data_IF_601920112550
#
_entry.id   IF_601920112550
#
_cell.length_a   1.000
_cell.length_b   1.000
_cell.length_c   1.000
_cell.angle_alpha   90.00
_cell.angle_beta   90.00
_cell.angle_gamma   90.00
#
_symmetry.space_group_name_H-M   'P 1'
#
loop_
_entity.id
_entity.type
_entity.pdbx_description
1 polymer ?
#
# COMPACT_ATOMS: atom_id res chain seq x y z
N UNK A 1 11.67 -3.75 -7.05
CA UNK A 1 12.81 -3.98 -6.34
C UNK A 1 12.89 -2.76 -5.34
N UNK A 2 14.22 -2.83 -4.36
CA UNK A 2 14.26 -1.72 -3.77
C UNK A 2 15.88 -1.23 -4.24
N UNK A 3 16.05 0.07 -3.91
CA UNK A 3 16.99 0.46 -4.17
C UNK A 3 17.86 1.60 -2.95
N UNK A 4 18.40 2.06 -2.86
CA UNK A 4 19.35 2.54 -2.03
C UNK A 4 20.51 3.28 -2.80
N UNK A 5 20.43 4.39 -2.99
CA UNK A 5 21.11 5.71 -3.51
C UNK A 5 21.87 6.83 -2.60
N UNK A 6 23.60 7.01 -2.95
CA UNK A 6 24.29 8.06 -2.26
C UNK A 6 23.36 9.39 -2.80
N UNK A 7 23.17 9.87 -2.06
CA UNK A 7 22.64 11.55 -2.98
C UNK A 7 23.41 12.58 -2.59
N UNK A 8 24.52 12.33 -2.64
CA UNK A 8 25.77 13.13 -2.94
C UNK A 8 26.64 13.30 -4.25
N UNK A 9 26.35 11.82 -4.91
CA UNK A 9 26.94 11.78 -5.70
C UNK A 9 26.01 10.83 -6.96
N UNK A 10 25.08 10.34 -6.48
CA UNK A 10 23.85 9.71 -7.19
C UNK A 10 24.34 8.39 -7.22
N UNK A 11 25.45 7.98 -6.79
CA UNK A 11 25.87 6.05 -6.74
C UNK A 11 24.36 5.81 -6.44
N UNK A 12 24.53 4.23 -6.98
CA UNK A 12 23.73 2.89 -6.52
C UNK A 12 24.61 2.21 -5.59
N UNK A 13 24.40 2.33 -4.22
CA UNK A 13 24.60 1.72 -3.25
C UNK A 13 24.15 0.07 -3.13
N UNK A 14 23.43 -0.11 -2.71
CA UNK A 14 22.80 -1.69 -3.05
C UNK A 14 21.46 -1.67 -4.03
N UNK A 15 20.88 -2.78 -4.71
CA UNK A 15 19.43 -3.08 -5.17
C UNK A 15 19.03 -4.41 -5.24
N UNK A 16 17.79 -4.67 -4.15
CA UNK A 16 17.34 -5.60 -4.13
C UNK A 16 16.21 -5.96 -4.77
N UNK A 17 16.33 -7.14 -6.25
CA UNK A 17 15.36 -7.13 -7.32
C UNK A 17 14.21 -7.61 -6.65
N UNK A 18 12.93 -7.36 -7.03
CA UNK A 18 11.82 -7.66 -6.60
C UNK A 18 11.70 -9.92 -6.62
N UNK A 19 10.91 -9.95 -5.92
CA UNK A 19 10.81 -11.77 -5.80
C UNK A 19 10.26 -12.22 -7.32
N UNK A 20 11.04 -13.45 -7.55
CA UNK A 20 10.60 -13.79 -8.78
C UNK A 20 8.81 -13.45 -9.07
N UNK A 21 8.07 -13.91 -8.32
CA UNK A 21 6.56 -13.90 -8.45
C UNK A 21 5.87 -12.28 -8.69
N UNK A 22 6.67 -11.41 -8.37
CA UNK A 22 6.41 -9.91 -7.99
C UNK A 22 7.37 -8.96 -8.95
N UNK A 23 7.97 -9.62 -10.25
CA UNK A 23 8.71 -9.13 -11.23
C UNK A 23 7.86 -8.30 -12.57
N UNK A 24 7.02 -9.16 -12.70
CA UNK A 24 5.30 -8.32 -13.13
C UNK A 24 4.64 -7.29 -12.19
N UNK A 25 5.01 -6.68 -11.79
CA UNK A 25 3.33 -6.26 -10.51
C UNK A 25 3.77 -4.98 -10.17
N UNK A 26 2.56 -4.16 -9.56
CA UNK A 26 3.13 -2.62 -9.29
C UNK A 26 3.47 -2.72 -7.62
N UNK A 27 3.81 -1.24 -7.69
CA UNK A 27 4.01 -1.03 -6.27
C UNK A 27 3.78 0.76 -6.26
N UNK A 28 3.18 1.00 -5.39
CA UNK A 28 2.86 3.12 -5.39
C UNK A 28 4.56 3.84 -4.66
N UNK A 29 5.75 2.21 -4.49
CA UNK A 29 7.19 2.78 -4.37
C UNK A 29 7.19 3.11 -2.89
N UNK A 30 6.18 2.99 -1.55
CA UNK A 30 6.40 2.59 -0.47
C UNK A 30 7.55 2.40 0.31
N UNK A 31 7.93 3.10 1.15
CA UNK A 31 9.30 2.33 1.55
C UNK A 31 9.55 3.00 3.22
N UNK A 32 9.73 2.41 4.65
CA UNK A 32 9.84 2.96 5.84
C UNK A 32 11.22 2.11 6.87
N UNK A 33 12.05 2.84 7.10
CA UNK A 33 12.77 2.46 8.08
C UNK A 33 12.34 2.33 9.29
N UNK A 34 12.96 1.20 9.79
CA UNK A 34 12.58 1.15 11.36
C UNK A 34 13.90 1.54 12.05
N UNK A 35 14.06 1.79 13.67
CA UNK A 35 15.16 2.16 13.79
C UNK A 35 15.99 0.95 14.14
N UNK A 36 15.97 -0.26 14.12
CA UNK A 36 16.96 -0.99 13.88
C UNK A 36 17.62 -1.31 12.48
N UNK A 37 17.39 -0.37 11.93
CA UNK A 37 18.24 -0.25 9.91
C UNK A 37 16.92 -1.21 9.11
N UNK A 38 16.02 -1.87 9.44
CA UNK A 38 15.54 -2.58 9.05
C UNK A 38 14.58 -1.68 7.96
N UNK A 39 14.30 -1.99 7.15
CA UNK A 39 13.57 -1.44 5.62
C UNK A 39 12.34 -2.06 5.75
N UNK A 40 11.19 -1.33 5.54
CA UNK A 40 10.22 -2.04 5.11
C UNK A 40 9.05 -1.85 4.09
N UNK A 41 8.68 -2.62 3.17
CA UNK A 41 7.95 -1.64 1.84
C UNK A 41 6.88 -2.79 2.06
N UNK A 42 5.65 -1.89 1.24
CA UNK A 42 4.59 -2.68 0.59
C UNK A 42 4.74 -2.84 -1.11
N UNK A 43 3.88 -3.48 -1.51
CA UNK A 43 3.89 -4.10 -3.21
C UNK A 43 2.65 -4.69 -3.19
N UNK A 44 2.23 -4.84 -4.42
CA UNK A 44 1.65 -6.22 -5.19
C UNK A 44 2.06 -6.92 -5.62
N UNK A 45 2.14 -8.35 -5.01
CA UNK A 45 2.64 -9.42 -5.89
C UNK A 45 1.84 -10.18 -6.89
N UNK A 46 0.33 -10.09 -7.06
CA UNK A 46 -0.32 -10.30 -8.23
C UNK A 46 -0.98 -8.45 -8.74
N UNK A 47 -1.03 -8.49 -10.26
CA UNK A 47 -1.79 -7.47 -10.70
C UNK A 47 -1.62 -6.19 -10.62
N UNK A 48 -2.65 -5.28 -10.78
CA UNK A 48 -2.31 -3.54 -10.24
C UNK A 48 -2.79 -2.62 -9.54
N UNK A 49 -3.36 -3.75 -8.28
CA UNK A 49 -3.66 -3.43 -6.90
C UNK A 49 -4.74 -2.99 -6.75
N UNK A 50 -5.70 -3.73 -7.89
CA UNK A 50 -7.32 -3.57 -7.78
C UNK A 50 -7.66 -4.61 -7.20
N UNK A 51 -9.53 -4.89 -7.12
CA UNK A 51 -9.79 -5.27 -5.94
C UNK A 51 -9.67 -7.21 -6.63
N UNK A 52 -9.48 -7.78 -5.33
CA UNK A 52 -9.48 -9.13 -5.34
C UNK A 52 -7.68 -9.66 -6.00
N UNK A 53 -7.03 -9.00 -6.20
CA UNK A 53 -5.87 -8.85 -6.28
C UNK A 53 -4.51 -8.97 -5.03
N UNK A 54 -3.35 -9.16 -4.56
CA UNK A 54 -3.08 -9.51 -3.57
C UNK A 54 -1.61 -8.86 -3.19
N UNK A 55 -1.33 -8.61 -1.76
CA UNK A 55 -0.07 -7.65 -1.63
C UNK A 55 0.78 -8.31 -1.00
N UNK A 56 1.90 -8.01 -0.79
CA UNK A 56 3.11 -8.62 -0.14
C UNK A 56 3.62 -6.92 0.98
N UNK A 57 3.75 -7.20 1.92
CA UNK A 57 4.78 -6.61 3.08
C UNK A 57 6.42 -7.53 3.06
N UNK A 58 7.23 -7.01 2.47
CA UNK A 58 8.44 -6.88 3.17
C UNK A 58 9.39 -6.76 3.77
N UNK A 59 10.21 -6.74 4.32
CA UNK A 59 11.47 -6.19 5.15
C UNK A 59 12.92 -6.36 4.47
N UNK A 60 13.75 -5.53 4.38
CA UNK A 60 14.73 -5.44 3.97
C UNK A 60 15.70 -4.78 4.97
N UNK A 61 17.05 -5.52 5.33
CA UNK A 61 18.26 -4.86 6.12
C UNK A 61 18.41 -3.78 5.50
N UNK A 62 18.64 -2.63 5.98
CA UNK A 62 19.23 -1.14 5.20
C UNK A 62 20.45 -1.40 4.82
N UNK A 63 21.54 -1.70 5.36
CA UNK A 63 22.94 -1.93 4.83
C UNK A 63 22.88 -2.65 3.79
N UNK A 64 22.45 -3.48 3.49
CA UNK A 64 22.92 -3.91 2.19
C UNK A 64 22.09 -5.17 1.06
N UNK A 65 20.43 -4.48 1.39
CA UNK A 65 19.19 -5.12 1.08
C UNK A 65 18.55 -6.26 0.46
N UNK A 66 19.41 -7.11 2.21
CA UNK A 66 18.99 -8.47 1.92
C UNK A 66 17.90 -8.38 2.64
N UNK A 67 17.22 -9.73 2.27
CA UNK A 67 15.58 -9.60 2.20
C UNK A 67 15.47 -10.83 3.50
N UNK A 68 14.67 -10.20 4.63
CA UNK A 68 14.63 -10.40 6.32
C UNK A 68 13.78 -11.35 5.88
N UNK A 69 12.32 -10.68 5.56
CA UNK A 69 11.26 -11.74 5.15
C UNK A 69 10.40 -11.39 4.29
N UNK A 70 9.48 -12.15 3.97
CA UNK A 70 8.40 -11.73 2.79
C UNK A 70 7.32 -12.22 3.51
N UNK A 71 5.93 -11.72 3.18
CA UNK A 71 4.31 -11.91 3.72
C UNK A 71 3.72 -11.26 2.90
N UNK A 72 2.72 -12.45 2.45
CA UNK A 72 1.45 -12.17 1.45
C UNK A 72 0.50 -11.59 2.09
N UNK A 73 -0.13 -10.81 1.42
CA UNK A 73 -1.49 -10.64 2.06
C UNK A 73 -2.76 -10.35 1.10
N UNK A 74 -3.47 -10.87 1.91
CA UNK A 74 -5.06 -11.15 1.31
C UNK A 74 -5.73 -10.15 0.14
N UNK A 75 -4.97 -9.03 0.72
CA UNK A 75 -5.41 -7.78 -0.53
C UNK A 75 -4.29 -7.04 -0.99
N UNK A 76 -4.21 -6.28 -1.70
CA UNK A 76 -3.48 -5.43 -2.70
C UNK A 76 -2.92 -4.61 -1.71
N UNK A 77 -1.52 -4.10 -1.65
CA UNK A 77 -0.66 -3.26 -0.41
C UNK A 77 -0.59 -1.90 -1.61
N UNK A 78 -1.68 -1.10 -1.61
CA UNK A 78 -1.24 -0.09 -2.55
C UNK A 78 -0.86 1.50 -1.06
N UNK A 79 -0.08 0.91 -0.14
CA UNK A 79 -0.28 2.34 1.12
C UNK A 79 1.28 1.93 1.56
N UNK A 80 1.51 2.57 2.57
CA UNK A 80 3.27 2.64 3.09
C UNK A 80 2.60 2.06 4.19
N UNK A 81 4.08 1.09 4.93
CA UNK A 81 3.69 0.80 5.89
C UNK A 81 4.30 1.77 7.05
N UNK A 82 4.04 1.58 8.54
CA UNK A 82 3.71 2.17 9.34
C UNK A 82 4.78 1.60 10.44
N UNK A 83 6.15 2.16 11.55
CA UNK A 83 6.68 1.10 12.17
C UNK A 83 6.31 1.64 13.24
N UNK A 84 6.49 1.10 14.68
CA UNK A 84 5.88 1.31 16.29
C UNK A 84 7.05 2.13 16.54
N UNK A 85 7.65 3.29 17.62
CA UNK A 85 8.32 3.94 18.17
C UNK A 85 9.51 2.87 18.42
N UNK A 86 8.89 1.72 19.17
CA UNK A 86 10.06 0.81 19.95
C UNK A 86 10.38 0.12 18.71
N UNK A 87 10.06 -0.60 17.28
CA UNK A 87 10.72 -1.40 16.52
C UNK A 87 10.19 -2.18 16.81
N UNK A 88 9.12 -2.65 17.34
CA UNK A 88 8.26 -4.38 17.58
C UNK A 88 7.63 -4.60 16.69
N UNK A 89 6.69 -3.66 15.79
CA UNK A 89 5.72 -3.75 15.02
C UNK A 89 5.41 -2.78 13.77
N UNK A 90 5.31 -3.71 12.81
CA UNK A 90 4.82 -2.80 11.37
C UNK A 90 3.66 -3.03 11.18
N UNK A 91 3.01 -2.26 10.59
CA UNK A 91 1.47 -2.08 10.39
C UNK A 91 1.27 -1.86 8.91
N UNK A 92 0.07 -1.95 8.22
CA UNK A 92 -0.16 -1.91 6.63
C UNK A 92 -1.08 -1.93 6.40
N UNK A 93 -1.83 -0.55 6.04
CA UNK A 93 -3.84 -0.71 5.23
C UNK A 93 -3.10 -1.46 4.09
N UNK A 94 -3.89 -2.59 3.64
CA UNK A 94 -4.35 -2.95 2.62
C UNK A 94 -6.02 -2.96 1.93
N UNK A 95 -5.77 -2.96 0.71
CA UNK A 95 -7.24 -2.71 0.47
C UNK A 95 -6.95 -1.83 -1.74
N UNK A 96 -7.96 -2.35 -2.31
CA UNK A 96 -7.40 -1.64 -3.80
C UNK A 96 -7.45 -0.52 -3.89
N UNK A 97 -6.59 0.02 -4.78
CA UNK A 97 -6.86 1.19 -5.37
C UNK A 97 -8.71 1.83 -5.72
N UNK A 98 -8.95 3.18 -4.93
CA UNK A 98 -10.09 3.51 -4.99
C UNK A 98 -10.03 4.54 -6.72
N UNK A 99 -10.39 3.62 -7.57
CA UNK A 99 -9.95 3.50 -8.69
C UNK A 99 -10.16 5.35 -9.82
N UNK A 100 -10.91 6.12 -8.78
CA UNK A 100 -10.67 7.33 -9.07
C UNK A 100 -11.78 8.14 -7.87
N UNK A 101 -11.49 8.95 -7.16
CA UNK A 101 -11.94 10.09 -6.29
C UNK A 101 -13.43 10.10 -7.33
N UNK A 102 -14.76 9.70 -6.46
CA UNK A 102 -16.06 10.35 -7.45
C UNK A 102 -15.92 11.29 -8.34
N UNK A 103 -15.03 12.30 -7.78
CA UNK A 103 -14.66 13.58 -9.07
C UNK A 103 -13.93 13.13 -10.13
N UNK A 104 -13.52 12.19 -9.74
CA UNK A 104 -12.45 11.54 -11.50
C UNK A 104 -13.97 10.81 -11.99
N UNK A 105 -14.37 10.22 -11.97
CA UNK A 105 -15.77 9.42 -12.48
C UNK A 105 -16.52 10.24 -13.47
N UNK A 106 -16.26 10.17 -14.77
CA UNK A 106 -16.91 11.24 -15.34
C UNK A 106 -18.79 10.99 -15.82
N UNK A 107 -18.66 9.43 -15.70
CA UNK A 107 -20.00 9.02 -15.67
C UNK A 107 -20.90 10.05 -14.82
N UNK A 108 -20.20 9.95 -13.44
CA UNK A 108 -20.83 10.13 -12.34
C UNK A 108 -20.84 11.54 -12.49
N UNK A 109 -20.18 12.41 -12.89
CA UNK A 109 -20.24 13.61 -12.72
C UNK A 109 -21.39 13.97 -13.97
N UNK A 110 -21.58 13.27 -14.99
CA UNK A 110 -22.35 13.80 -16.39
C UNK A 110 -23.96 13.29 -15.49
N UNK A 111 -24.41 12.52 -14.84
CA UNK A 111 -25.61 11.85 -14.41
C UNK A 111 -25.96 13.17 -12.79
N UNK A 112 -24.96 13.50 -12.13
CA UNK A 112 -25.13 14.08 -11.02
C UNK A 112 -25.20 15.93 -11.71
N UNK A 113 -25.06 16.03 -13.10
CA UNK A 113 -24.24 17.37 -13.41
C UNK A 113 -23.89 18.63 -12.10
N UNK A 114 -22.67 18.11 -12.07
CA UNK A 114 -21.66 18.81 -11.06
C UNK A 114 -20.48 18.97 -11.44
N UNK A 115 -19.96 19.54 -11.30
CA UNK A 115 -18.15 19.56 -11.46
C UNK A 115 -17.49 18.69 -10.60
N UNK A 116 -16.07 18.25 -10.95
CA UNK A 116 -15.12 17.90 -10.11
C UNK A 116 -14.85 18.20 -8.76
N UNK A 117 -14.99 19.92 -8.28
CA UNK A 117 -15.46 20.24 -7.05
C UNK A 117 -16.10 19.44 -6.19
N UNK A 118 -17.61 19.80 -6.73
CA UNK A 118 -18.37 19.83 -6.34
C UNK A 118 -19.02 18.24 -5.68
N UNK A 119 -18.46 17.27 -6.66
CA UNK A 119 -18.67 15.51 -6.34
C UNK A 119 -17.31 15.43 -5.70
N UNK A 120 -16.13 16.06 -5.22
CA UNK A 120 -15.16 15.74 -4.34
C UNK A 120 -16.00 16.17 -3.03
N UNK A 121 -16.37 17.52 -2.41
CA UNK A 121 -17.43 17.70 -1.71
C UNK A 121 -18.20 17.36 -0.93
N UNK A 122 -18.73 16.50 -2.20
CA UNK A 122 -19.90 15.43 -1.99
C UNK A 122 -19.30 14.75 -1.37
N UNK A 123 -18.30 13.57 -1.92
CA UNK A 123 -17.42 12.54 -1.46
C UNK A 123 -17.25 13.02 0.17
N UNK A 124 -16.20 13.36 0.18
CA UNK A 124 -15.69 14.20 1.84
C UNK A 124 -17.01 13.73 2.68
N UNK A 125 -18.14 15.15 2.61
CA UNK A 125 -19.46 14.71 3.29
C UNK A 125 -20.03 13.32 3.39
N UNK A 126 -20.00 12.42 2.44
CA UNK A 126 -20.68 10.91 2.48
C UNK A 126 -19.73 10.40 3.31
N UNK A 127 -18.41 10.83 3.67
CA UNK A 127 -17.48 9.75 4.01
C UNK A 127 -17.35 8.04 3.52
N UNK A 128 -17.74 7.57 4.48
CA UNK A 128 -17.73 5.78 3.99
C UNK A 128 -19.38 5.27 3.59
N UNK A 129 -20.28 6.18 3.08
CA UNK A 129 -21.43 6.02 2.26
C UNK A 129 -21.20 6.63 0.84
N UNK A 130 -20.35 7.19 0.73
CA UNK A 130 -19.80 7.41 -0.86
C UNK A 130 -19.86 6.30 -1.91
N UNK A 131 -19.66 5.58 -1.81
CA UNK A 131 -19.53 3.95 -2.83
C UNK A 131 -21.00 4.20 -2.67
N UNK A 132 -21.57 3.41 -1.53
CA UNK A 132 -23.27 3.06 -2.19
C UNK A 132 -24.38 4.39 -2.33
N UNK A 133 -23.73 5.43 -2.16
CA UNK A 133 -24.79 6.53 -2.52
C UNK A 133 -24.59 6.83 -4.46
N UNK A 134 -23.24 6.52 -4.79
CA UNK A 134 -22.83 6.12 -5.86
C UNK A 134 -23.42 4.74 -6.79
N UNK A 135 -23.68 3.52 -5.99
CA UNK A 135 -24.19 2.80 -6.46
C UNK A 135 -22.38 1.99 -6.75
N UNK A 136 -21.50 2.40 -6.25
CA UNK A 136 -20.35 1.67 -6.80
C UNK A 136 -20.31 0.28 -5.77
N UNK A 137 -19.52 -0.60 -6.12
CA UNK A 137 -19.28 -1.56 -5.21
C UNK A 137 -18.38 -1.56 -3.67
N UNK A 138 -18.41 -2.01 -2.80
CA UNK A 138 -18.11 -1.72 -1.54
C UNK A 138 -16.63 -2.50 -2.09
N UNK A 139 -15.53 -2.00 -1.08
CA UNK A 139 -14.00 -2.64 -1.48
C UNK A 139 -13.71 -3.13 0.08
N UNK A 140 -13.09 -4.08 0.05
CA UNK A 140 -12.97 -4.43 1.13
C UNK A 140 -10.94 -4.40 1.73
N UNK A 141 -10.53 -3.62 2.23
CA UNK A 141 -9.64 -3.72 2.88
C UNK A 141 -9.48 -3.81 4.72
N UNK A 142 -8.36 -3.92 5.09
CA UNK A 142 -7.61 -4.14 6.39
C UNK A 142 -6.57 -3.35 6.76
N UNK A 143 -6.12 -3.38 7.91
CA UNK A 143 -5.18 -3.02 8.76
C UNK A 143 -4.31 -4.07 9.48
N UNK A 144 -3.29 -4.10 9.10
CA UNK A 144 -2.53 -5.21 9.55
C UNK A 144 -1.62 -5.34 10.06
N UNK A 145 -0.54 -5.82 11.24
CA UNK A 145 0.51 -5.35 11.73
C UNK A 145 0.84 -6.68 12.21
N UNK A 146 2.28 -6.59 12.39
CA UNK A 146 2.86 -8.06 12.11
C UNK A 146 4.58 -7.57 12.78
N UNK A 147 4.81 -8.57 13.80
CA UNK A 147 6.28 -8.51 14.38
C UNK A 147 7.13 -7.97 13.58
N UNK A 148 7.53 -6.62 13.37
CA UNK A 148 8.91 -6.24 12.56
C UNK A 148 9.83 -7.33 12.46
N UNK A 149 10.14 -7.93 13.34
CA UNK A 149 11.74 -9.14 13.43
C UNK A 149 11.13 -10.02 12.35
N UNK A 150 10.19 -10.51 12.71
CA UNK A 150 9.92 -12.17 11.92
C UNK A 150 8.34 -11.72 10.91
N UNK A 151 8.20 -10.89 10.94
CA UNK A 151 6.84 -10.88 9.87
C UNK A 151 5.90 -11.59 10.74
N UNK A 152 5.78 -12.42 12.00
CA UNK A 152 4.82 -12.95 12.01
C UNK A 152 3.12 -12.36 12.40
N UNK A 153 2.08 -12.01 11.94
CA UNK A 153 1.19 -11.84 12.10
C UNK A 153 0.68 -11.66 13.34
N UNK A 154 0.17 -10.30 14.06
CA UNK A 154 0.11 -9.91 15.59
C UNK A 154 -1.53 -9.62 15.75
N UNK A 155 -1.96 -8.76 15.02
CA UNK A 155 -3.45 -8.50 14.57
C UNK A 155 -3.78 -7.84 13.60
N UNK A 156 -5.15 -7.82 13.57
CA UNK A 156 -5.77 -7.57 11.58
C UNK A 156 -7.01 -6.97 12.15
N UNK A 157 -8.24 -5.76 11.68
CA UNK A 157 -8.96 -5.12 11.06
C UNK A 157 -9.33 -4.98 10.26
N UNK A 158 -10.71 -5.68 9.88
CA UNK A 158 -11.09 -5.15 9.12
C UNK A 158 -12.26 -4.08 8.31
N UNK A 159 -12.36 -3.18 7.28
CA UNK A 159 -12.66 -1.62 7.49
C UNK A 159 -14.15 -1.89 6.52
#
# INVERSE_FOLDING_TARGET
GVHKHALHNESLIWHAPPPARSVRTFSDGGLMIGPDGTSYTCSNFEGSGQQGEHGALRAYAAKDGSLLWDRFLDYPCNSWPVISADGSSVAVPTGSFVASPAAGNRDLRKHLRATPEMVHNLSLALGNQELKVYGLAEKTAAIRAFDARTGAPQWSVEL
#
